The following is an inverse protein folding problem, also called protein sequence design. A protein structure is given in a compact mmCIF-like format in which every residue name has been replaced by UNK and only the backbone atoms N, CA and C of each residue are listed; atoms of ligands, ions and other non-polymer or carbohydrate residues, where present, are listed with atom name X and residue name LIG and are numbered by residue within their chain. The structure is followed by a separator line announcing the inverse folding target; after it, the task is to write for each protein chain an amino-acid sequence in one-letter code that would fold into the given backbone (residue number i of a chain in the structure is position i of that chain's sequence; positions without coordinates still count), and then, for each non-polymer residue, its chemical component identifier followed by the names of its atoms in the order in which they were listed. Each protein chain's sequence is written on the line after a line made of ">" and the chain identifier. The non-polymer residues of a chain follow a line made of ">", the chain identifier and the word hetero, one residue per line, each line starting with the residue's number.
data_IF_957627749675
#
_entry.id   IF_957627749675
#
_cell.length_a   1.000
_cell.length_b   1.000
_cell.length_c   1.000
_cell.angle_alpha   90.00
_cell.angle_beta   90.00
_cell.angle_gamma   90.00
#
_symmetry.space_group_name_H-M   'P 1'
#
loop_
_entity.id
_entity.type
_entity.pdbx_description
1 polymer ?
#
# COMPACT_ATOMS: atom_id res chain seq x y z
N UNK A 1 -6.89 25.19 -3.18
CA UNK A 1 -7.19 25.22 -4.77
C UNK A 1 -5.83 25.44 -5.68
N UNK A 2 -5.40 26.90 -5.09
CA UNK A 2 -4.12 27.63 -6.06
C UNK A 2 -2.90 26.45 -6.04
N UNK A 3 -2.60 25.34 -4.66
CA UNK A 3 -1.63 24.92 -4.17
C UNK A 3 -1.56 23.62 -5.14
N UNK A 4 -2.81 22.90 -5.62
CA UNK A 4 -3.40 21.98 -6.36
C UNK A 4 -2.95 22.42 -7.81
N UNK A 5 -3.31 23.34 -8.27
CA UNK A 5 -3.38 23.86 -9.65
C UNK A 5 -1.45 24.04 -9.95
N UNK A 6 -0.84 24.31 -9.27
CA UNK A 6 0.51 24.25 -9.10
C UNK A 6 1.37 22.31 -9.18
N UNK A 7 0.82 21.78 -8.71
CA UNK A 7 1.01 20.51 -8.59
C UNK A 7 0.51 19.82 -9.32
N UNK A 8 -0.40 20.09 -10.54
CA UNK A 8 -0.64 19.54 -11.71
C UNK A 8 -0.20 20.29 -12.76
N UNK A 9 0.11 21.48 -12.83
CA UNK A 9 1.53 22.10 -13.25
C UNK A 9 2.37 21.46 -13.48
N UNK A 10 3.55 20.87 -12.02
CA UNK A 10 4.25 20.24 -12.06
C UNK A 10 5.02 19.14 -12.68
N UNK A 11 3.92 18.28 -12.57
CA UNK A 11 3.58 16.74 -13.04
C UNK A 11 3.32 16.78 -14.59
N UNK A 12 2.76 17.83 -15.51
CA UNK A 12 3.08 17.91 -16.64
C UNK A 12 4.41 18.53 -17.35
N UNK A 13 5.34 19.20 -16.53
CA UNK A 13 6.69 19.17 -17.14
C UNK A 13 7.01 17.82 -17.59
N UNK A 14 7.57 17.30 -18.77
CA UNK A 14 8.24 16.24 -19.06
C UNK A 14 9.16 15.54 -18.01
N UNK A 15 10.04 16.09 -17.42
CA UNK A 15 11.06 15.88 -16.29
C UNK A 15 10.35 15.43 -15.04
N UNK A 16 9.45 15.68 -14.61
CA UNK A 16 8.57 15.37 -13.64
C UNK A 16 7.28 14.00 -14.22
N UNK A 17 7.00 13.96 -14.96
CA UNK A 17 5.97 13.37 -16.05
C UNK A 17 5.85 11.72 -14.75
N UNK A 18 7.28 11.40 -14.54
CA UNK A 18 6.87 10.02 -13.24
C UNK A 18 7.58 10.15 -12.29
N UNK A 19 7.31 11.66 -11.59
CA UNK A 19 7.73 12.11 -10.32
C UNK A 19 6.64 11.03 -9.27
N UNK A 20 7.35 10.83 -8.11
CA UNK A 20 6.49 9.73 -7.38
C UNK A 20 5.66 8.46 -7.62
N UNK A 21 6.21 8.00 -8.94
CA UNK A 21 5.61 6.67 -9.89
C UNK A 21 6.07 5.41 -8.41
N UNK A 22 4.85 4.63 -8.32
CA UNK A 22 3.57 4.58 -7.73
C UNK A 22 2.99 5.15 -6.88
N UNK A 23 4.02 5.10 -5.72
CA UNK A 23 4.14 5.74 -4.30
C UNK A 23 3.13 6.36 -4.28
N UNK A 24 3.38 8.02 -4.10
CA UNK A 24 3.23 9.21 -4.49
C UNK A 24 1.50 9.51 -5.24
N UNK A 25 1.54 8.73 -5.99
CA UNK A 25 0.18 8.74 -7.22
C UNK A 25 -1.24 8.21 -6.06
N UNK A 26 -0.47 6.48 -5.53
CA UNK A 26 -1.68 5.93 -4.86
C UNK A 26 -1.47 6.51 -3.02
N UNK A 27 -0.88 7.32 -2.77
CA UNK A 27 -1.32 8.35 -1.72
C UNK A 27 -2.43 9.36 -1.72
N UNK A 28 -2.41 9.79 -3.34
CA UNK A 28 -3.44 11.30 -3.39
C UNK A 28 -4.59 10.25 -3.68
N UNK A 29 -4.73 8.93 -4.53
CA UNK A 29 -5.89 8.70 -4.49
C UNK A 29 -6.50 8.03 -3.25
N UNK A 30 -5.47 7.66 -2.31
CA UNK A 30 -6.20 7.55 -1.04
C UNK A 30 -6.58 8.35 0.03
N UNK A 31 -5.79 9.58 -0.63
CA UNK A 31 -6.62 10.70 0.32
C UNK A 31 -8.57 10.97 -0.30
N UNK A 32 -8.07 10.83 -1.72
CA UNK A 32 -9.34 11.21 -2.43
C UNK A 32 -10.61 10.28 -2.05
N UNK A 33 -10.05 8.90 -2.26
CA UNK A 33 -11.43 8.09 -1.14
C UNK A 33 -11.46 8.35 0.10
N UNK A 34 -10.94 8.70 1.16
CA UNK A 34 -11.10 9.25 2.52
C UNK A 34 -12.12 10.09 2.55
N UNK A 35 -12.07 10.96 1.59
CA UNK A 35 -12.72 12.73 1.47
C UNK A 35 -13.98 12.07 0.53
N UNK A 36 -13.69 11.17 -0.45
CA UNK A 36 -15.04 10.94 -0.88
C UNK A 36 -15.99 9.89 -0.24
N UNK A 37 -15.51 9.53 0.84
CA UNK A 37 -16.17 8.64 2.01
C UNK A 37 -16.72 9.18 3.51
N UNK A 38 -16.03 10.27 3.66
CA UNK A 38 -15.79 11.47 4.75
C UNK A 38 -17.64 12.29 4.27
N UNK A 39 -18.98 11.80 4.98
CA UNK A 39 -19.64 12.68 5.13
C UNK A 39 -20.13 13.60 5.99
N UNK A 40 -19.17 14.77 5.43
CA UNK A 40 -18.91 16.38 5.52
C UNK A 40 -18.61 16.77 4.61
N UNK A 41 -19.52 18.45 4.74
CA UNK A 41 -19.67 19.37 4.01
C UNK A 41 -18.22 19.71 3.39
N UNK A 42 -17.02 20.10 4.76
CA UNK A 42 -15.97 20.11 4.54
C UNK A 42 -15.14 19.98 3.72
N UNK A 43 -15.04 17.79 4.03
CA UNK A 43 -15.17 17.01 3.39
C UNK A 43 -15.02 16.63 1.59
N UNK A 44 -16.39 17.41 1.44
CA UNK A 44 -16.58 17.42 0.03
C UNK A 44 -15.94 18.59 -0.80
N UNK A 45 -15.88 20.29 0.54
CA UNK A 45 -15.23 21.42 -0.48
C UNK A 45 -13.66 20.70 -0.83
N UNK A 46 -13.16 20.03 0.28
CA UNK A 46 -11.78 19.22 -0.01
C UNK A 46 -11.37 18.39 -1.19
N UNK A 47 -12.19 17.69 -0.93
CA UNK A 47 -12.83 16.80 -2.10
C UNK A 47 -12.74 17.30 -3.57
N UNK A 48 -13.25 18.31 -3.59
CA UNK A 48 -13.47 19.03 -5.18
C UNK A 48 -12.45 19.81 -5.58
N UNK A 49 -11.78 20.35 -4.60
CA UNK A 49 -10.08 21.22 -4.33
C UNK A 49 -9.33 19.98 -5.09
N UNK A 50 -9.17 18.84 -4.49
CA UNK A 50 -8.11 17.73 -4.93
C UNK A 50 -8.53 16.97 -6.69
N UNK A 51 -10.07 17.31 -6.70
CA UNK A 51 -10.05 16.82 -7.55
C UNK A 51 -9.29 16.87 -8.95
N UNK A 52 -8.53 18.00 -9.34
CA UNK A 52 -7.90 18.28 -10.37
C UNK A 52 -6.50 16.93 -10.53
N UNK A 53 -5.96 17.01 -9.15
CA UNK A 53 -4.91 16.53 -9.11
C UNK A 53 -5.18 14.38 -9.18
N UNK A 54 -6.01 14.78 -8.44
CA UNK A 54 -6.65 12.81 -8.60
C UNK A 54 -7.35 12.39 -10.02
N UNK A 55 -7.00 13.37 -10.54
CA UNK A 55 -8.38 13.33 -12.09
C UNK A 55 -6.94 12.85 -13.12
N UNK A 56 -5.54 14.01 -12.53
CA UNK A 56 -4.20 13.43 -13.57
C UNK A 56 -3.48 12.29 -12.72
N UNK A 57 -3.71 11.50 -11.44
CA UNK A 57 -3.18 10.80 -10.98
C UNK A 57 -3.80 8.93 -12.01
N UNK A 58 -5.73 9.12 -11.87
CA UNK A 58 -6.06 8.36 -12.61
C UNK A 58 -5.83 7.86 -13.78
N UNK A 59 -5.50 9.01 -14.90
CA UNK A 59 -4.85 9.27 -16.13
C UNK A 59 -3.68 8.94 -15.89
N UNK A 60 -2.70 8.75 -15.53
CA UNK A 60 -1.08 8.47 -15.10
C UNK A 60 -1.37 7.06 -15.14
N UNK A 61 -2.34 6.42 -14.13
CA UNK A 61 -2.04 5.07 -13.92
C UNK A 61 -2.74 4.43 -15.61
N UNK A 62 -3.49 4.77 -16.22
CA UNK A 62 -4.11 4.35 -17.18
C UNK A 62 -3.46 4.55 -18.40
N UNK A 63 -2.83 5.39 -18.54
CA UNK A 63 -1.68 5.50 -19.65
C UNK A 63 -0.25 4.59 -18.81
N UNK A 64 0.29 4.72 -18.17
CA UNK A 64 1.76 3.64 -17.70
C UNK A 64 1.44 2.20 -17.40
N UNK A 65 -0.12 1.79 -17.02
CA UNK A 65 -0.16 -0.06 -16.50
C UNK A 65 -0.03 -0.83 -17.88
N UNK A 66 -0.16 -0.06 -19.13
CA UNK A 66 -0.41 -0.56 -20.62
C UNK A 66 1.31 -0.86 -20.35
N UNK A 67 1.74 0.30 -20.47
CA UNK A 67 3.07 0.22 -20.84
C UNK A 67 4.39 -0.33 -19.96
N UNK A 68 4.25 -0.81 -18.62
CA UNK A 68 4.72 -1.88 -18.05
C UNK A 68 4.63 -3.57 -18.26
N UNK A 69 5.90 -3.92 -18.35
CA UNK A 69 5.73 -5.15 -19.14
C UNK A 69 5.39 -6.24 -17.81
N UNK A 70 7.20 -5.75 -17.00
CA UNK A 70 7.56 -6.42 -15.61
C UNK A 70 6.87 -5.89 -14.48
N UNK A 71 6.18 -6.52 -13.37
CA UNK A 71 6.42 -5.67 -12.39
C UNK A 71 7.47 -5.14 -11.47
N UNK A 72 7.07 -4.43 -11.04
CA UNK A 72 8.48 -3.77 -10.11
C UNK A 72 8.14 -4.50 -8.69
N UNK A 73 8.91 -5.31 -8.02
CA UNK A 73 8.62 -5.97 -6.68
C UNK A 73 9.84 -5.03 -5.76
N UNK A 74 9.97 -4.23 -5.09
CA UNK A 74 10.68 -3.69 -4.33
C UNK A 74 9.93 -3.19 -3.10
N UNK A 75 10.85 -2.66 -1.90
CA UNK A 75 10.40 -2.68 -0.65
C UNK A 75 10.18 -1.10 -0.76
N UNK A 76 10.70 -0.37 -1.81
CA UNK A 76 10.29 1.01 -1.51
C UNK A 76 9.25 1.59 -2.68
N UNK A 77 9.36 3.37 -3.19
CA UNK A 77 8.60 4.06 -3.54
C UNK A 77 7.85 3.47 -4.79
N UNK A 78 8.83 2.56 -5.72
CA UNK A 78 7.96 1.96 -7.13
C UNK A 78 7.98 0.78 -6.61
N UNK A 79 7.27 0.42 -5.66
CA UNK A 79 6.01 -0.81 -5.53
C UNK A 79 5.24 -0.94 -6.59
N UNK A 80 4.84 -1.51 -6.93
CA UNK A 80 4.05 -1.52 -8.15
C UNK A 80 2.68 -2.45 -7.61
N UNK A 81 2.60 -3.20 -6.69
CA UNK A 81 1.42 -4.28 -6.06
C UNK A 81 0.81 -2.89 -5.10
N UNK A 82 1.90 -2.22 -4.24
CA UNK A 82 1.17 -1.24 -3.66
C UNK A 82 0.44 -0.18 -3.88
N UNK A 83 1.03 0.19 -5.10
CA UNK A 83 0.52 1.51 -5.88
C UNK A 83 -0.94 0.59 -6.56
N UNK A 84 -0.81 -0.55 -7.02
CA UNK A 84 -2.61 -1.28 -7.48
C UNK A 84 -3.52 -1.17 -6.59
N UNK A 85 -2.82 -1.65 -4.80
CA UNK A 85 -3.72 -1.75 -3.96
C UNK A 85 -4.66 -0.74 -3.46
N UNK A 86 -3.84 0.57 -3.85
CA UNK A 86 -4.82 1.50 -3.29
C UNK A 86 -5.38 2.55 -4.07
N UNK A 87 -4.71 2.54 -5.53
CA UNK A 87 -5.47 2.53 -6.98
C UNK A 87 -6.88 1.99 -6.76
N UNK A 88 -6.98 0.33 -6.58
CA UNK A 88 -7.77 -0.38 -6.68
C UNK A 88 -8.85 -0.10 -5.83
N UNK A 89 -8.87 -0.07 -4.58
CA UNK A 89 -9.89 0.69 -3.40
C UNK A 89 -10.25 2.19 -3.95
N UNK A 90 -9.52 3.13 -4.28
CA UNK A 90 -10.33 4.29 -5.04
C UNK A 90 -11.17 4.05 -6.09
N UNK A 91 -10.59 3.26 -7.18
CA UNK A 91 -11.73 2.95 -8.13
C UNK A 91 -12.66 2.02 -7.85
N UNK A 92 -12.95 1.20 -7.00
CA UNK A 92 -13.95 0.78 -6.29
C UNK A 92 -15.01 1.87 -5.78
N UNK A 93 -14.42 2.46 -4.62
CA UNK A 93 -15.18 3.50 -4.13
C UNK A 93 -16.63 4.55 -4.72
N UNK A 94 -15.35 4.98 -5.69
CA UNK A 94 -15.69 5.72 -7.00
C UNK A 94 -16.32 5.11 -7.90
N UNK A 95 -16.57 3.84 -8.31
CA UNK A 95 -16.95 3.71 -9.10
C UNK A 95 -16.14 3.85 -10.21
N UNK A 96 -15.41 3.81 -10.43
CA UNK A 96 -14.04 4.25 -11.93
C UNK A 96 -14.05 2.63 -12.84
N UNK A 97 -14.55 2.44 -13.43
CA UNK A 97 -14.37 0.87 -14.08
C UNK A 97 -13.60 0.72 -14.96
N UNK A 98 -13.21 1.47 -15.72
CA UNK A 98 -12.01 1.64 -16.46
C UNK A 98 -10.41 1.44 -15.89
N UNK A 99 -10.17 1.72 -14.29
CA UNK A 99 -9.09 2.06 -13.42
C UNK A 99 -9.13 0.53 -13.13
N UNK A 100 -10.49 0.44 -12.24
CA UNK A 100 -10.68 -0.56 -12.00
C UNK A 100 -9.94 -2.03 -12.85
N UNK A 101 -10.58 -2.23 -14.08
CA UNK A 101 -10.64 -3.12 -15.00
C UNK A 101 -8.95 -2.99 -15.10
N UNK A 102 -8.14 -2.06 -15.78
CA UNK A 102 -6.73 -2.42 -15.81
C UNK A 102 -5.79 -2.94 -14.54
N UNK A 103 -6.49 -2.13 -13.51
CA UNK A 103 -5.75 -2.69 -12.38
C UNK A 103 -5.80 -4.38 -11.88
N UNK A 104 -6.58 -4.94 -12.34
CA UNK A 104 -7.56 -6.11 -11.60
C UNK A 104 -6.72 -6.78 -12.89
N UNK A 105 -6.94 -6.96 -14.12
CA UNK A 105 -6.01 -7.51 -15.25
C UNK A 105 -4.29 -7.66 -15.27
N UNK A 106 -4.00 -6.15 -14.83
CA UNK A 106 -2.25 -6.11 -14.57
C UNK A 106 -2.19 -6.90 -13.12
N UNK A 107 -2.62 -6.76 -12.47
CA UNK A 107 -2.35 -7.88 -11.07
C UNK A 107 -2.64 -9.14 -11.13
N UNK A 108 -3.60 -9.45 -12.28
CA UNK A 108 -3.69 -11.38 -12.51
C UNK A 108 -2.24 -11.40 -13.49
N UNK A 109 -2.30 -10.58 -14.24
CA UNK A 109 -1.16 -11.14 -15.53
C UNK A 109 0.41 -10.79 -14.81
N UNK A 110 0.11 -10.71 -13.89
CA UNK A 110 2.16 -9.85 -13.12
C UNK A 110 1.86 -11.21 -11.74
N UNK A 111 0.62 -11.69 -11.37
CA UNK A 111 0.96 -11.93 -9.84
C UNK A 111 0.32 -13.32 -9.92
N UNK A 112 -0.56 -13.84 -10.85
CA UNK A 112 -1.43 -15.13 -10.94
C UNK A 112 -0.55 -16.55 -10.56
N UNK A 113 0.51 -15.93 -11.43
CA UNK A 113 1.24 -17.45 -11.41
C UNK A 113 2.47 -17.30 -10.24
N UNK A 114 2.60 -16.52 -9.39
CA UNK A 114 3.69 -16.45 -8.85
C UNK A 114 3.32 -17.52 -7.00
N UNK A 115 4.48 -18.00 -6.87
CA UNK A 115 4.30 -19.30 -6.04
C UNK A 115 5.46 -18.71 -4.55
N UNK A 116 5.37 -19.45 -3.65
CA UNK A 116 6.94 -19.73 -2.58
C UNK A 116 7.66 -18.11 -2.73
N UNK A 117 6.70 -17.03 -2.39
CA UNK A 117 7.63 -16.00 -2.20
C UNK A 117 8.51 -15.98 -1.37
N UNK A 118 9.70 -15.09 -1.60
CA UNK A 118 11.28 -15.65 -0.98
C UNK A 118 11.63 -14.43 0.41
N UNK A 119 9.95 -14.76 1.32
CA UNK A 119 9.74 -13.38 2.23
C UNK A 119 11.08 -13.61 3.43
N UNK A 120 11.92 -14.99 3.55
CA UNK A 120 13.18 -14.89 3.88
C UNK A 120 14.28 -13.98 3.72
N UNK A 121 14.11 -13.03 2.41
CA UNK A 121 15.06 -12.55 2.24
C UNK A 121 14.67 -11.24 2.43
N UNK A 122 13.30 -10.77 3.00
CA UNK A 122 12.87 -9.28 3.32
C UNK A 122 13.38 -9.09 4.82
N UNK A 123 13.31 -8.38 5.82
CA UNK A 123 13.78 -6.77 4.52
C UNK A 123 15.08 -7.06 3.96
N UNK A 124 14.95 -6.22 2.65
CA UNK A 124 16.28 -5.54 2.82
C UNK A 124 16.69 -4.22 3.42
N UNK A 125 17.59 -3.63 2.98
CA UNK A 125 18.12 -2.91 4.24
C UNK A 125 17.67 -1.73 4.46
N UNK A 126 16.34 -0.78 3.78
CA UNK A 126 15.76 0.30 4.34
C UNK A 126 14.47 0.14 3.49
N UNK A 127 14.05 -1.21 3.50
CA UNK A 127 12.44 -1.08 2.91
C UNK A 127 11.57 -0.81 4.14
N UNK A 128 10.73 0.05 3.38
CA UNK A 128 9.40 0.46 4.26
C UNK A 128 7.90 -0.74 3.93
N UNK A 129 7.95 -0.91 2.54
CA UNK A 129 7.31 -2.04 2.29
C UNK A 129 7.50 -3.09 2.03
N UNK A 130 6.87 -4.39 2.50
CA UNK A 130 6.93 -5.81 1.52
C UNK A 130 6.45 -6.31 1.16
N UNK A 131 7.77 -6.38 -0.15
CA UNK A 131 6.96 -7.03 -1.92
C UNK A 131 6.11 -8.18 -1.89
N UNK A 132 6.39 -8.96 -1.09
CA UNK A 132 5.39 -10.44 -0.91
C UNK A 132 4.45 -10.43 0.38
N UNK A 133 4.22 -9.07 0.99
CA UNK A 133 2.87 -8.75 1.70
C UNK A 133 2.01 -8.17 0.49
N UNK A 134 2.84 -6.95 -0.09
CA UNK A 134 1.88 -5.65 -0.72
C UNK A 134 1.44 -6.53 -2.73
N UNK A 135 1.98 -7.66 -2.87
CA UNK A 135 1.64 -8.69 -3.70
C UNK A 135 0.29 -9.39 -3.06
N UNK A 136 0.34 -9.77 -1.81
CA UNK A 136 -0.67 -10.60 -1.15
C UNK A 136 -1.62 -9.58 -1.07
N UNK A 137 -1.74 -8.53 -0.64
CA UNK A 137 -2.96 -7.55 -0.48
C UNK A 137 -3.40 -6.96 -1.86
N UNK A 138 -3.13 -6.93 -2.81
CA UNK A 138 -3.74 -6.85 -3.86
C UNK A 138 -4.30 -7.93 -4.27
N UNK A 139 -3.73 -8.82 -4.63
CA UNK A 139 -4.18 -10.09 -4.70
C UNK A 139 -5.53 -10.65 -4.23
N UNK A 140 -5.07 -10.15 -2.89
CA UNK A 140 -6.55 -11.09 -2.17
C UNK A 140 -7.93 -10.12 -2.40
N UNK A 141 -7.57 -8.60 -3.25
CA UNK A 141 -8.70 -7.52 -3.63
C UNK A 141 -9.12 -8.10 -4.80
N UNK A 142 -8.17 -8.45 -5.67
CA UNK A 142 -8.78 -8.81 -7.20
C UNK A 142 -9.30 -9.96 -7.57
N UNK A 143 -9.31 -10.79 -6.51
CA UNK A 143 -9.44 -12.41 -6.86
C UNK A 143 -10.71 -12.71 -6.18
N UNK A 144 -11.01 -14.01 -6.30
CA UNK A 144 -12.82 -14.15 -5.83
C UNK A 144 -11.71 -14.80 -4.36
N UNK A 145 -12.62 -14.82 -3.14
CA UNK A 145 -12.26 -15.77 -1.99
C UNK A 145 -11.65 -17.07 -2.22
N UNK A 146 -12.77 -17.67 -3.25
CA UNK A 146 -11.99 -19.18 -3.34
C UNK A 146 -10.66 -19.54 -4.29
N UNK A 147 -10.24 -18.75 -5.51
CA UNK A 147 -9.42 -18.37 -5.88
C UNK A 147 -8.07 -17.76 -5.27
N UNK A 148 -8.28 -17.22 -4.40
CA UNK A 148 -7.64 -15.89 -3.50
C UNK A 148 -7.01 -16.96 -2.06
N UNK A 149 -7.77 -18.02 -1.97
CA UNK A 149 -7.66 -18.80 -0.86
C UNK A 149 -6.73 -20.44 -1.49
N UNK A 150 -6.91 -20.77 -2.67
CA UNK A 150 -5.85 -21.39 -3.32
C UNK A 150 -4.20 -20.89 -4.17
N UNK A 151 -4.50 -19.67 -3.98
CA UNK A 151 -3.28 -18.98 -4.85
C UNK A 151 -2.35 -18.62 -3.12
N UNK A 152 -2.85 -18.23 -2.20
CA UNK A 152 -2.42 -17.68 -1.37
C UNK A 152 -1.50 -19.06 -0.45
N UNK A 153 -2.44 -20.26 -0.84
CA UNK A 153 -1.48 -21.42 -0.39
C UNK A 153 -0.35 -21.82 -0.86
N UNK A 154 -0.38 -21.65 -1.92
CA UNK A 154 0.86 -21.79 -3.14
C UNK A 154 2.27 -20.77 -2.95
N UNK A 155 1.30 -19.24 -2.35
CA UNK A 155 2.37 -18.14 -2.42
C UNK A 155 3.05 -18.22 -1.19
N UNK A 156 2.29 -18.16 -0.13
CA UNK A 156 2.83 -18.24 1.10
C UNK A 156 2.18 -19.21 1.84
N UNK A 157 2.86 -20.33 2.05
CA UNK A 157 2.12 -21.25 2.66
C UNK A 157 2.30 -21.25 3.97
N UNK A 158 3.10 -20.75 4.71
CA UNK A 158 3.48 -20.34 6.30
C UNK A 158 2.49 -19.87 7.16
N UNK A 159 1.68 -18.60 6.32
CA UNK A 159 0.72 -17.80 6.86
C UNK A 159 -0.65 -18.60 7.52
N UNK A 160 -0.62 -19.82 6.98
CA UNK A 160 -1.59 -20.94 7.73
C UNK A 160 -1.47 -21.48 9.04
N UNK A 161 -0.15 -21.35 9.45
CA UNK A 161 0.22 -21.86 10.32
C UNK A 161 -0.07 -20.94 11.59
N UNK A 162 -0.61 -21.62 12.51
CA UNK A 162 -1.19 -20.92 14.33
C UNK A 162 0.45 -20.66 14.84
N UNK A 163 1.40 -20.95 14.65
CA UNK A 163 2.70 -20.74 14.71
C UNK A 163 3.51 -19.57 14.08
N UNK A 164 2.74 -19.56 13.26
CA UNK A 164 3.56 -18.57 12.51
C UNK A 164 3.84 -16.88 12.86
N UNK A 165 5.29 -16.52 12.40
CA UNK A 165 5.42 -15.41 13.43
C UNK A 165 6.63 -14.23 12.70
N UNK A 166 6.25 -13.36 12.41
CA UNK A 166 7.61 -12.72 11.56
C UNK A 166 8.01 -11.65 12.72
N UNK A 167 9.30 -11.41 12.91
CA UNK A 167 9.86 -10.48 13.67
C UNK A 167 10.14 -9.01 13.31
N UNK A 168 9.67 -7.96 14.16
CA UNK A 168 9.08 -7.05 13.23
C UNK A 168 10.82 -6.62 13.17
N UNK A 169 10.71 -5.05 11.97
CA UNK A 169 12.14 -4.86 11.22
C UNK A 169 13.05 -3.94 12.31
N UNK A 170 14.08 -4.24 12.78
CA UNK A 170 14.66 -3.29 13.60
C UNK A 170 15.90 -2.09 13.05
N UNK A 171 15.04 -1.23 13.90
CA UNK A 171 16.19 0.27 13.39
C UNK A 171 16.93 0.03 14.12
N UNK A 172 18.70 -0.26 13.37
CA UNK A 172 19.56 0.05 14.20
C UNK A 172 20.18 1.22 14.92
N UNK A 173 20.08 2.58 13.50
CA UNK A 173 20.53 4.09 14.03
C UNK A 173 19.16 5.12 13.20
N UNK A 174 19.04 5.33 14.30
CA UNK A 174 17.32 6.32 13.82
C UNK A 174 17.96 7.69 13.61
N UNK A 175 19.51 7.62 13.65
CA UNK A 175 19.79 9.21 12.84
C UNK A 175 19.90 9.09 11.44
N UNK A 176 20.22 8.04 10.22
CA UNK A 176 20.57 7.94 9.56
C UNK A 176 18.37 7.89 8.98
N UNK A 177 18.28 8.51 8.02
CA UNK A 177 17.14 8.83 7.59
C UNK A 177 16.56 7.34 6.37
N UNK A 178 17.54 6.73 6.31
CA UNK A 178 17.01 5.76 5.28
C UNK A 178 16.84 4.21 6.07
N UNK A 179 17.59 4.24 7.23
CA UNK A 179 17.10 3.05 8.13
C UNK A 179 16.20 3.14 8.89
N UNK A 180 15.62 4.34 9.42
CA UNK A 180 14.38 4.25 10.15
C UNK A 180 13.11 3.84 9.03
N UNK A 181 13.13 3.98 7.80
CA UNK A 181 12.47 3.04 6.97
C UNK A 181 11.69 1.90 7.37
N UNK A 182 12.23 1.23 8.12
CA UNK A 182 11.66 0.23 9.07
C UNK A 182 11.20 0.24 9.54
N UNK A 183 10.59 0.96 10.29
CA UNK A 183 9.05 1.34 11.21
C UNK A 183 8.13 1.21 10.35
N UNK A 184 8.36 2.28 9.38
CA UNK A 184 7.18 1.58 7.79
C UNK A 184 6.97 0.38 7.61
N UNK A 185 8.19 0.00 7.36
CA UNK A 185 7.91 -2.00 6.86
C UNK A 185 7.03 -2.68 8.21
N UNK A 186 6.96 -2.12 9.26
CA UNK A 186 6.28 -2.99 10.54
C UNK A 186 4.94 -2.46 10.31
N UNK A 187 4.24 -0.84 9.73
CA UNK A 187 2.71 -0.70 9.96
C UNK A 187 2.30 -1.44 8.52
N UNK A 188 3.92 -1.19 7.43
CA UNK A 188 2.84 -1.69 6.63
C UNK A 188 3.09 -3.58 6.17
N UNK A 189 3.43 -4.52 6.93
CA UNK A 189 3.12 -5.31 7.13
C UNK A 189 2.10 -5.68 8.14
N UNK A 190 1.67 -4.49 8.85
CA UNK A 190 0.76 -4.91 10.05
C UNK A 190 -0.60 -4.58 9.09
N UNK A 191 -0.62 -3.84 8.03
CA UNK A 191 -2.07 -3.85 7.64
C UNK A 191 -2.62 -4.76 6.34
N UNK A 192 -1.68 -5.18 5.94
CA UNK A 192 -1.81 -6.66 5.40
C UNK A 192 -2.07 -7.99 6.45
N UNK A 193 -1.64 -7.78 7.15
CA UNK A 193 -1.76 -8.94 8.15
C UNK A 193 -3.37 -8.66 8.54
N UNK A 194 -3.58 -7.43 9.29
CA UNK A 194 -4.77 -7.26 9.43
C UNK A 194 -5.89 -7.37 8.47
N UNK A 195 -5.92 -7.03 7.24
CA UNK A 195 -6.41 -7.07 5.94
C UNK A 195 -7.06 -8.30 5.62
N UNK A 196 -5.86 -9.81 6.01
CA UNK A 196 -6.03 -10.84 6.08
C UNK A 196 -7.36 -11.30 7.14
N UNK A 197 -6.92 -10.83 8.19
CA UNK A 197 -7.80 -11.63 9.42
C UNK A 197 -9.02 -10.93 9.58
N UNK A 198 -9.33 -9.78 9.40
CA UNK A 198 -10.49 -9.14 8.69
C UNK A 198 -11.53 -10.18 7.79
N UNK A 199 -10.55 -10.28 7.14
CA UNK A 199 -11.54 -10.86 5.37
C UNK A 199 -11.47 -12.16 5.71
N UNK A 200 -10.82 -12.73 5.95
CA UNK A 200 -10.72 -14.71 6.36
C UNK A 200 -10.60 -14.88 7.93
N UNK A 201 -11.54 -14.57 8.76
CA UNK A 201 -11.10 -14.27 10.36
C UNK A 201 -11.15 -15.92 10.59
N UNK A 202 -11.27 -17.00 9.94
CA UNK A 202 -11.36 -18.53 10.71
C UNK A 202 -10.00 -18.95 10.19
N UNK A 203 -9.45 -18.57 9.39
CA UNK A 203 -7.92 -18.81 8.57
C UNK A 203 -6.91 -17.90 9.06
N UNK A 204 -7.01 -17.06 9.47
CA UNK A 204 -6.04 -15.70 9.42
C UNK A 204 -6.53 -14.90 10.75
N UNK A 205 -7.42 -15.18 11.33
CA UNK A 205 -7.05 -14.57 13.14
C UNK A 205 -6.41 -14.33 14.11
N UNK A 206 -5.69 -14.97 13.65
CA UNK A 206 -4.36 -15.78 14.39
C UNK A 206 -3.30 -14.85 14.12
N UNK A 207 -3.24 -13.92 13.28
CA UNK A 207 -2.31 -12.90 12.62
C UNK A 207 -2.51 -11.70 13.17
N UNK A 208 -3.82 -11.58 13.59
CA UNK A 208 -3.65 -10.22 14.30
C UNK A 208 -2.47 -9.85 15.70
N UNK A 209 -2.20 -11.06 16.07
CA UNK A 209 -0.91 -10.68 17.28
C UNK A 209 -0.34 -10.65 16.42
N UNK A 210 0.83 -11.22 15.66
CA UNK A 210 1.88 -10.71 15.20
C UNK A 210 2.29 -9.03 14.28
N UNK A 211 0.81 -9.02 13.83
CA UNK A 211 0.55 -7.32 13.24
C UNK A 211 0.45 -6.29 14.56
N UNK A 212 -0.38 -6.36 15.43
CA UNK A 212 0.04 -6.00 16.89
C UNK A 212 0.90 -5.77 17.38
N UNK A 213 2.30 -6.94 17.18
CA UNK A 213 4.00 -6.98 17.57
C UNK A 213 4.20 -5.68 16.66
N UNK A 214 4.00 -5.87 15.68
CA UNK A 214 4.65 -4.78 14.14
C UNK A 214 4.32 -3.07 14.57
N UNK A 215 3.17 -3.33 15.21
CA UNK A 215 2.44 -1.73 15.58
C UNK A 215 3.19 -1.42 16.73
N UNK A 216 3.10 -2.31 17.73
CA UNK A 216 3.86 -1.82 19.09
C UNK A 216 5.13 -1.34 19.09
N UNK A 217 5.82 -2.15 17.88
CA UNK A 217 7.50 -1.95 18.01
C UNK A 217 7.62 -0.29 17.04
N UNK A 218 7.10 0.06 16.15
CA UNK A 218 6.94 1.26 15.75
C UNK A 218 6.42 2.31 15.98
N UNK A 219 5.18 1.93 16.55
CA UNK A 219 3.86 3.31 17.24
C UNK A 219 4.64 4.10 17.86
N UNK A 220 5.89 4.45 18.47
CA UNK A 220 6.87 5.21 19.49
C UNK A 220 7.54 5.98 19.12
N UNK A 221 7.72 5.14 17.30
CA UNK A 221 8.73 6.44 16.74
C UNK A 221 8.14 7.84 16.10
N UNK A 222 6.57 7.29 16.16
CA UNK A 222 6.38 8.33 15.19
C UNK A 222 6.05 9.99 15.69
N UNK A 223 6.39 9.98 17.15
CA UNK A 223 6.30 11.45 18.03
C UNK A 223 8.15 12.04 17.91
N UNK A 224 8.81 11.12 18.73
CA UNK A 224 10.51 11.24 19.19
C UNK A 224 10.99 10.77 18.63
N UNK A 225 11.37 10.97 16.85
CA UNK A 225 12.36 10.40 15.95
C UNK A 225 12.74 12.05 15.08
N UNK A 226 13.54 11.70 14.56
CA UNK A 226 14.23 12.56 13.47
C UNK A 226 12.85 13.50 12.54
N UNK A 227 13.09 14.37 11.95
CA UNK A 227 11.80 14.72 10.76
C UNK A 227 11.84 13.48 9.49
N UNK A 228 12.96 13.07 9.23
CA UNK A 228 13.19 12.05 7.91
C UNK A 228 12.46 11.16 8.22
N UNK A 229 12.28 10.49 9.54
CA UNK A 229 11.22 9.27 9.63
C UNK A 229 9.56 10.38 9.96
N UNK A 230 9.45 11.10 10.87
CA UNK A 230 8.17 11.20 11.74
C UNK A 230 7.05 11.75 10.67
N UNK A 231 7.55 12.73 9.36
CA UNK A 231 6.43 13.31 8.27
C UNK A 231 5.26 12.49 8.11
N UNK A 232 6.23 11.74 7.68
CA UNK A 232 5.11 10.22 6.73
C UNK A 232 5.18 8.80 7.76
N UNK A 233 5.70 8.71 8.42
CA UNK A 233 5.22 7.45 9.41
C UNK A 233 3.66 7.44 9.92
N UNK A 234 3.36 8.87 10.29
CA UNK A 234 1.95 8.74 11.02
C UNK A 234 0.86 8.43 10.08
N UNK A 235 1.20 8.70 8.65
CA UNK A 235 0.34 8.51 7.85
C UNK A 235 -0.18 6.58 7.60
N UNK A 236 1.13 5.91 7.93
CA UNK A 236 1.64 4.64 7.97
C UNK A 236 0.83 4.07 8.84
N UNK A 237 1.23 4.60 9.85
CA UNK A 237 0.25 4.00 11.64
C UNK A 237 -1.38 4.07 11.21
N UNK A 238 -1.87 5.60 11.07
CA UNK A 238 -3.46 5.81 10.86
C UNK A 238 -3.92 4.78 10.12
N UNK A 239 -3.11 4.39 8.81
CA UNK A 239 -3.70 3.68 7.68
C UNK A 239 -3.75 2.52 8.28
N UNK A 240 -2.62 1.89 8.99
CA UNK A 240 -2.76 0.29 9.66
C UNK A 240 -3.18 0.05 10.75
N UNK A 241 -3.78 0.94 11.91
CA UNK A 241 -4.57 0.91 12.82
C UNK A 241 -6.26 0.81 12.34
N UNK A 242 -6.46 1.99 10.73
CA UNK A 242 -7.60 1.52 10.25
C UNK A 242 -7.87 0.06 9.89
N UNK A 243 -7.25 -0.84 9.55
CA UNK A 243 -7.39 -2.25 8.90
C UNK A 243 -7.14 -3.07 10.33
N UNK A 244 -7.25 -2.46 11.70
CA UNK A 244 -7.36 -3.74 12.69
C UNK A 244 -9.02 -4.03 12.85
N UNK A 245 -9.05 -5.40 13.07
CA UNK A 245 -10.28 -5.50 13.07
C UNK A 245 -10.97 -5.33 14.33
#
# INVERSE_FOLDING_TARGET
>A
RQNIEAEVAYFHTPQNSSFERTYGWAWVLKLAEELYLWDDPFAKELESNLQPLTDLMVEKYLDFLPKLIYPIRVGEHSNIAFGLSFAYDYAKTVNHSALEEIIRKRAMDWFQADRNCPISWEPSGFDFLSPCFQELDIMRKVMTNEDFSTWVNQFMPELRSHEYFMAPGMVSDRTDGKLVHLDGLNFSRAWVLYGLAREFPKEYGHLVQNANEHILYSLPSIVDDNYEGTHWLGSFAVYALQQAP
#
